data_IF_699906551998
#
_entry.id   IF_699906551998
#
_cell.length_a   1.000
_cell.length_b   1.000
_cell.length_c   1.000
_cell.angle_alpha   90.00
_cell.angle_beta   90.00
_cell.angle_gamma   90.00
#
_symmetry.space_group_name_H-M   'P 1'
#
loop_
_entity.id
_entity.type
_entity.pdbx_description
1 polymer ?
#
# COMPACT_ATOMS: atom_id res chain seq x y z
N UNK A 1 -1.96 -7.06 -58.38
CA UNK A 1 -3.27 -7.70 -57.45
C UNK A 1 -3.04 -7.05 -56.35
N UNK A 2 -3.46 -6.19 -55.69
CA UNK A 2 -3.49 -5.23 -54.62
C UNK A 2 -3.60 -6.05 -53.15
N UNK A 3 -2.25 -6.57 -52.23
CA UNK A 3 -2.62 -6.74 -50.72
C UNK A 3 -2.73 -5.52 -49.80
N UNK A 4 -3.56 -5.03 -49.71
CA UNK A 4 -4.26 -4.37 -49.00
C UNK A 4 -5.15 -4.40 -47.96
N UNK A 5 -5.23 -4.19 -46.69
CA UNK A 5 -6.27 -3.97 -45.71
C UNK A 5 -6.76 -4.44 -44.87
N UNK A 6 -6.05 -5.50 -43.86
CA UNK A 6 -6.78 -5.37 -42.87
C UNK A 6 -5.74 -4.81 -41.41
N UNK A 7 -5.81 -3.31 -41.25
CA UNK A 7 -5.87 -2.56 -40.31
C UNK A 7 -6.71 -3.43 -38.74
N UNK A 8 -6.21 -4.13 -38.35
CA UNK A 8 -6.39 -4.68 -36.42
C UNK A 8 -6.16 -3.48 -35.93
N UNK A 9 -7.12 -2.55 -36.06
CA UNK A 9 -7.07 -1.16 -35.20
C UNK A 9 -7.31 -2.00 -33.67
N UNK A 10 -6.77 -2.73 -32.87
CA UNK A 10 -7.19 -2.74 -31.05
C UNK A 10 -7.78 -1.71 -30.72
N UNK A 11 -8.76 -1.11 -30.86
CA UNK A 11 -9.19 0.15 -30.00
C UNK A 11 -8.97 -0.26 -28.56
N UNK A 12 -8.22 1.07 -27.95
CA UNK A 12 -8.18 0.78 -26.50
C UNK A 12 -9.35 0.88 -25.96
N UNK A 13 -10.04 0.49 -24.75
CA UNK A 13 -11.00 0.97 -24.33
C UNK A 13 -11.08 2.28 -23.70
N UNK A 14 -12.09 3.14 -24.31
CA UNK A 14 -12.67 4.69 -23.73
C UNK A 14 -12.42 4.69 -22.72
N UNK A 15 -11.13 5.27 -21.87
CA UNK A 15 -11.11 4.90 -20.24
C UNK A 15 -12.60 6.53 -19.83
N UNK A 16 -13.04 5.90 -18.83
CA UNK A 16 -14.25 7.14 -18.71
C UNK A 16 -13.79 8.32 -18.32
N UNK A 17 -14.56 9.39 -18.02
CA UNK A 17 -13.85 10.56 -17.56
C UNK A 17 -13.51 10.33 -16.12
N UNK A 18 -14.34 9.29 -15.30
CA UNK A 18 -13.40 9.17 -13.45
C UNK A 18 -11.69 8.53 -14.09
N UNK A 19 -11.99 7.69 -15.11
CA UNK A 19 -10.84 7.15 -14.89
C UNK A 19 -9.56 8.01 -14.98
N UNK A 20 -10.10 9.03 -16.11
CA UNK A 20 -9.09 10.09 -16.53
C UNK A 20 -8.42 10.62 -15.41
N UNK A 21 -9.73 11.45 -14.63
CA UNK A 21 -9.32 11.78 -13.66
C UNK A 21 -8.24 11.04 -12.26
N UNK A 22 -8.67 9.60 -11.84
CA UNK A 22 -7.83 9.35 -11.17
C UNK A 22 -6.36 9.05 -11.80
N UNK A 23 -5.99 8.57 -13.06
CA UNK A 23 -4.98 8.84 -13.82
C UNK A 23 -4.42 9.58 -13.05
N UNK A 24 -4.65 10.61 -13.50
CA UNK A 24 -4.07 12.16 -13.46
C UNK A 24 -3.70 12.99 -12.14
N UNK A 25 -4.67 12.32 -10.70
CA UNK A 25 -5.04 12.76 -9.79
C UNK A 25 -3.73 11.21 -9.08
N UNK A 26 -3.41 10.37 -9.76
CA UNK A 26 -2.44 9.43 -8.98
C UNK A 26 -1.02 9.87 -9.44
N UNK A 27 -0.54 10.58 -10.46
CA UNK A 27 0.61 11.12 -11.26
C UNK A 27 0.84 12.36 -10.34
N UNK A 28 -0.06 13.27 -10.33
CA UNK A 28 0.18 14.77 -9.82
C UNK A 28 0.36 14.14 -8.41
N UNK A 29 -0.47 13.46 -7.58
CA UNK A 29 -0.26 13.34 -6.29
C UNK A 29 1.11 12.65 -5.78
N UNK A 30 1.80 11.86 -6.85
CA UNK A 30 2.74 10.77 -6.30
C UNK A 30 3.57 11.92 -6.58
N UNK A 31 3.92 13.11 -7.69
CA UNK A 31 5.29 13.71 -8.21
C UNK A 31 4.97 14.79 -7.44
N UNK A 32 4.03 15.36 -6.64
CA UNK A 32 3.36 16.75 -5.92
C UNK A 32 3.45 17.28 -4.22
N UNK A 33 3.12 15.13 -3.49
CA UNK A 33 1.98 15.15 -2.20
C UNK A 33 1.26 15.46 -2.46
N UNK A 34 -0.36 15.26 -1.59
CA UNK A 34 -1.03 15.78 -1.25
C UNK A 34 -1.17 17.17 -0.75
N UNK A 35 -0.62 17.62 -0.17
CA UNK A 35 -0.71 19.31 -0.14
C UNK A 35 -0.09 19.99 -1.29
N UNK A 36 1.20 19.75 -1.79
CA UNK A 36 1.55 20.36 -3.08
C UNK A 36 0.65 20.08 -4.48
N UNK A 37 -0.40 19.32 -4.08
CA UNK A 37 -1.94 19.63 -4.82
C UNK A 37 -2.93 20.67 -5.31
N UNK A 38 -3.50 21.10 -6.36
CA UNK A 38 -5.14 21.50 -6.31
C UNK A 38 -5.68 20.65 -6.86
N UNK A 39 -7.07 20.72 -7.06
CA UNK A 39 -7.95 20.59 -8.00
C UNK A 39 -7.70 20.60 -9.03
N UNK A 40 -7.34 22.03 -9.67
CA UNK A 40 -7.24 22.46 -10.88
C UNK A 40 -6.19 21.61 -11.38
N UNK A 41 -4.43 21.62 -11.24
CA UNK A 41 -3.78 21.01 -11.45
C UNK A 41 -4.14 19.48 -12.02
N UNK A 42 -5.23 18.68 -11.25
CA UNK A 42 -5.94 17.15 -11.89
C UNK A 42 -6.40 17.60 -12.82
N UNK A 43 -7.15 18.56 -13.38
CA UNK A 43 -8.39 19.15 -14.45
C UNK A 43 -7.04 19.32 -15.61
N UNK A 44 -6.23 20.01 -15.34
CA UNK A 44 -5.67 20.30 -16.31
C UNK A 44 -4.28 19.45 -17.48
N UNK A 45 -4.34 18.26 -15.62
CA UNK A 45 -3.90 16.89 -16.34
C UNK A 45 -4.24 16.04 -16.91
N UNK A 46 -5.60 15.72 -16.80
CA UNK A 46 -6.72 14.93 -16.66
C UNK A 46 -7.00 15.33 -18.52
N UNK A 47 -6.93 16.53 -19.02
CA UNK A 47 -7.45 17.76 -20.11
C UNK A 47 -8.80 17.89 -20.00
N UNK A 48 -9.71 18.30 -18.30
CA UNK A 48 -10.80 18.20 -18.51
C UNK A 48 -11.23 19.36 -17.48
N UNK A 49 -12.39 19.64 -17.52
CA UNK A 49 -13.18 20.67 -16.68
C UNK A 49 -12.70 20.66 -15.13
N UNK A 50 -12.82 21.29 -14.58
CA UNK A 50 -12.42 20.93 -13.11
C UNK A 50 -14.05 21.33 -12.36
N UNK A 51 -15.04 22.10 -13.32
CA UNK A 51 -16.64 21.43 -12.59
C UNK A 51 -17.18 19.78 -12.61
N UNK A 52 -16.13 18.96 -13.66
CA UNK A 52 -16.20 17.76 -14.16
C UNK A 52 -15.83 16.80 -12.82
N UNK A 53 -14.25 17.04 -12.26
CA UNK A 53 -13.63 17.08 -11.32
C UNK A 53 -14.29 17.32 -9.74
N UNK A 54 -14.68 17.99 -9.77
CA UNK A 54 -15.96 18.36 -8.54
C UNK A 54 -17.22 17.77 -8.62
N UNK A 55 -17.42 17.89 -9.74
CA UNK A 55 -18.87 16.98 -9.92
C UNK A 55 -18.73 15.13 -9.31
N UNK A 56 -17.72 15.00 -9.94
CA UNK A 56 -17.02 13.32 -9.68
C UNK A 56 -16.72 12.92 -7.87
N UNK A 57 -15.67 13.86 -7.80
CA UNK A 57 -15.42 13.51 -6.77
C UNK A 57 -15.55 14.62 -5.06
N UNK A 58 -16.67 15.74 -5.35
CA UNK A 58 -16.37 17.12 -4.50
C UNK A 58 -15.56 17.60 -3.85
N UNK A 59 -14.36 16.91 -3.46
CA UNK A 59 -13.25 17.86 -2.91
C UNK A 59 -11.94 16.84 -3.20
N UNK A 60 -10.82 17.42 -3.30
CA UNK A 60 -9.59 17.06 -2.67
C UNK A 60 -9.35 16.07 -1.99
N UNK A 61 -9.70 16.04 -0.74
CA UNK A 61 -9.53 14.69 0.02
C UNK A 61 -10.45 13.81 -0.28
N UNK A 62 -11.37 13.69 -1.08
CA UNK A 62 -12.43 12.63 -0.77
C UNK A 62 -11.63 11.95 -2.68
N UNK A 63 -10.86 12.61 -3.38
CA UNK A 63 -10.39 11.74 -4.76
C UNK A 63 -9.18 11.12 -3.69
N UNK A 64 -8.57 12.02 -2.99
CA UNK A 64 -7.00 11.39 -2.49
C UNK A 64 -7.63 9.55 -1.54
N UNK A 65 -8.31 10.25 -0.84
CA UNK A 65 -8.97 8.66 0.00
C UNK A 65 -9.25 8.10 -1.30
N UNK A 66 -9.73 7.82 -1.96
CA UNK A 66 -10.43 7.38 -2.81
C UNK A 66 -8.83 5.94 -3.75
N UNK A 67 -8.16 6.95 -4.00
CA UNK A 67 -6.69 6.59 -4.70
C UNK A 67 -6.10 5.71 -3.80
N UNK A 68 -6.22 6.16 -1.67
CA UNK A 68 -5.20 5.21 -1.24
C UNK A 68 -5.97 3.84 -0.73
N UNK A 69 -7.29 4.35 -1.08
CA UNK A 69 -8.26 3.17 -0.77
C UNK A 69 -7.84 1.99 -1.89
N UNK A 70 -7.84 2.60 -2.82
CA UNK A 70 -7.63 1.35 -3.98
C UNK A 70 -6.35 1.02 -4.03
N UNK A 71 -5.37 1.71 -3.46
CA UNK A 71 -4.08 1.18 -3.47
C UNK A 71 -3.65 0.32 -2.22
N UNK A 72 -4.61 0.67 -0.96
CA UNK A 72 -4.59 -0.50 -0.22
C UNK A 72 -5.48 -1.62 -0.41
N UNK A 73 -6.22 -1.63 -1.53
CA UNK A 73 -7.40 -2.82 -1.77
C UNK A 73 -6.20 -3.72 -2.83
N UNK A 74 -5.41 -2.74 -3.57
CA UNK A 74 -4.62 -3.65 -4.30
C UNK A 74 -3.11 -4.72 -3.55
N UNK A 75 -2.95 -3.93 -2.77
CA UNK A 75 -1.65 -4.42 -1.77
C UNK A 75 -2.59 -6.13 -1.04
N UNK A 76 -4.05 -5.82 -0.85
CA UNK A 76 -4.50 -7.03 0.04
C UNK A 76 -4.72 -7.98 -0.83
N UNK A 77 -5.74 -7.73 -2.62
CA UNK A 77 -5.43 -8.36 -3.39
C UNK A 77 -4.81 -9.20 -3.81
N UNK A 78 -3.31 -8.98 -3.47
CA UNK A 78 -2.22 -9.42 -3.68
C UNK A 78 -1.58 -10.26 -2.68
N UNK A 79 -1.78 -9.60 -1.74
CA UNK A 79 -1.10 -10.33 -0.44
C UNK A 79 -2.10 -11.84 0.33
N UNK A 80 -3.46 -11.17 0.24
CA UNK A 80 -4.19 -12.41 0.90
C UNK A 80 -3.96 -13.61 0.60
N UNK A 81 -4.38 -14.06 -1.22
CA UNK A 81 -4.29 -15.57 -1.31
C UNK A 81 -2.93 -16.16 -0.31
N UNK A 82 -1.42 -15.20 -0.21
CA UNK A 82 -0.42 -16.06 -0.04
C UNK A 82 -1.00 -16.19 1.71
N UNK A 83 -1.22 -15.19 2.69
CA UNK A 83 -2.14 -15.36 3.71
C UNK A 83 -2.91 -16.36 4.30
N UNK A 84 -3.33 -16.70 3.26
CA UNK A 84 -4.54 -18.12 3.65
C UNK A 84 -4.18 -19.16 3.16
N UNK A 85 -3.01 -19.11 2.46
CA UNK A 85 -2.25 -20.26 1.83
C UNK A 85 -2.34 -21.46 3.09
N UNK A 86 -2.41 -22.33 3.87
CA UNK A 86 -2.35 -23.69 4.57
C UNK A 86 -0.94 -23.91 3.80
N UNK A 87 -0.23 -24.38 3.17
CA UNK A 87 0.94 -25.14 2.52
C UNK A 87 1.83 -23.61 2.73
N UNK A 88 1.76 -22.61 2.49
CA UNK A 88 2.65 -21.20 2.64
C UNK A 88 3.58 -20.98 4.21
N UNK A 89 4.71 -21.63 4.44
CA UNK A 89 5.30 -21.24 5.72
C UNK A 89 4.92 -19.71 6.35
N UNK A 90 5.02 -19.74 7.55
CA UNK A 90 5.02 -18.21 8.07
C UNK A 90 6.17 -17.33 7.70
N UNK A 91 7.07 -17.90 7.48
CA UNK A 91 8.46 -16.55 7.01
C UNK A 91 8.70 -16.38 5.85
N UNK A 92 7.84 -17.44 4.83
CA UNK A 92 7.64 -17.07 3.34
C UNK A 92 6.11 -15.66 3.81
N UNK A 93 5.03 -16.17 4.24
CA UNK A 93 4.47 -15.20 4.46
C UNK A 93 5.00 -13.91 4.97
N UNK A 94 5.71 -13.63 6.03
CA UNK A 94 6.51 -12.53 6.23
C UNK A 94 7.05 -11.66 5.15
N UNK A 95 7.87 -12.23 4.47
CA UNK A 95 9.02 -12.14 3.03
C UNK A 95 8.34 -11.52 2.05
N UNK A 96 6.67 -11.91 1.76
CA UNK A 96 5.84 -11.98 1.01
C UNK A 96 4.83 -10.55 1.18
N UNK A 97 5.01 -10.46 2.49
CA UNK A 97 4.23 -8.83 3.37
C UNK A 97 4.85 -7.84 3.05
N UNK A 98 6.49 -8.01 3.47
CA UNK A 98 7.16 -6.84 3.72
C UNK A 98 7.30 -6.66 2.32
N UNK A 99 7.62 -7.32 1.07
CA UNK A 99 8.12 -6.80 -0.22
C UNK A 99 7.00 -6.36 -0.87
N UNK A 100 5.78 -6.99 -0.70
CA UNK A 100 4.60 -6.17 -1.85
C UNK A 100 3.99 -4.89 -0.63
N UNK A 101 4.76 -4.49 0.33
CA UNK A 101 4.06 -3.17 1.44
C UNK A 101 5.07 -2.47 1.20
N UNK A 102 6.09 -2.78 1.86
CA UNK A 102 7.60 -1.80 1.19
C UNK A 102 7.28 -1.61 -0.24
N UNK A 103 7.08 -2.21 -1.09
CA UNK A 103 7.43 -1.68 -2.78
C UNK A 103 5.48 -0.59 -2.58
N UNK A 104 4.55 -1.04 -2.05
CA UNK A 104 3.64 -0.03 -2.20
C UNK A 104 4.23 1.34 -1.50
N UNK A 105 4.59 1.23 -0.36
CA UNK A 105 5.22 2.88 0.72
C UNK A 105 5.69 3.06 -0.35
N UNK A 106 7.02 2.56 -1.26
CA UNK A 106 8.09 3.63 -2.23
C UNK A 106 7.50 3.97 -3.18
N UNK A 107 6.44 3.64 -3.63
CA UNK A 107 5.76 3.89 -4.88
C UNK A 107 4.63 5.03 -4.55
N UNK A 108 4.19 4.98 -3.44
CA UNK A 108 3.19 5.96 -2.48
C UNK A 108 3.46 6.78 -1.89
N UNK A 109 4.52 7.95 -1.91
CA UNK A 109 5.06 8.64 -0.53
C UNK A 109 4.15 9.12 0.55
N UNK A 110 2.88 9.45 -0.36
CA UNK A 110 2.09 9.94 1.38
C UNK A 110 1.19 8.83 1.55
N UNK A 111 1.11 7.54 1.36
CA UNK A 111 0.55 6.71 1.95
C UNK A 111 0.78 6.27 3.34
N UNK A 112 2.03 6.16 3.54
CA UNK A 112 2.29 6.24 5.18
C UNK A 112 1.85 7.16 5.92
N UNK A 113 1.81 8.11 5.59
CA UNK A 113 1.13 9.23 6.54
C UNK A 113 -0.27 9.33 6.22
N UNK A 114 -0.82 8.72 5.63
CA UNK A 114 -2.38 8.89 5.63
C UNK A 114 -2.83 7.11 6.41
N UNK A 115 -1.97 6.36 6.08
CA UNK A 115 -2.20 4.90 7.22
C UNK A 115 -2.11 5.25 8.28
N UNK A 116 -1.18 6.15 8.43
CA UNK A 116 -1.18 6.34 10.39
C UNK A 116 -2.08 7.42 10.90
N UNK A 117 -2.25 8.08 10.49
CA UNK A 117 -3.24 9.37 10.21
C UNK A 117 -4.75 8.71 10.58
N UNK A 118 -5.38 7.68 9.76
CA UNK A 118 -6.56 7.19 9.47
C UNK A 118 -6.40 6.01 11.07
N UNK A 119 -5.67 5.28 11.29
CA UNK A 119 -5.26 4.70 12.06
C UNK A 119 -5.64 5.71 13.65
N UNK A 120 -5.02 6.44 13.76
CA UNK A 120 -4.95 7.24 15.18
C UNK A 120 -6.39 8.06 15.45
N UNK A 121 -6.81 8.09 14.26
CA UNK A 121 -7.78 9.05 14.55
C UNK A 121 -9.16 8.26 14.74
N UNK A 122 -8.77 6.91 15.07
CA UNK A 122 -10.13 5.85 15.31
C UNK A 122 -11.09 5.69 14.68
N UNK A 123 -11.07 6.29 13.23
CA UNK A 123 -12.26 6.04 12.55
C UNK A 123 -12.36 5.21 11.22
N UNK A 124 -13.10 4.24 11.61
CA UNK A 124 -13.33 3.40 10.93
C UNK A 124 -13.45 3.66 9.29
N UNK A 125 -12.75 4.91 8.89
CA UNK A 125 -12.75 5.33 7.46
C UNK A 125 -12.29 5.28 6.26
N UNK A 126 -11.62 4.11 6.88
CA UNK A 126 -10.76 3.31 5.33
C UNK A 126 -12.07 1.90 5.68
N UNK A 127 -13.14 2.12 4.55
CA UNK A 127 -13.80 0.80 4.47
C UNK A 127 -13.30 -0.37 4.25
N UNK A 128 -12.10 -0.20 3.12
CA UNK A 128 -11.19 -1.41 2.77
C UNK A 128 -10.73 -2.16 4.01
N UNK A 129 -9.84 -1.59 4.91
CA UNK A 129 -9.34 -2.44 6.33
C UNK A 129 -10.64 -2.72 6.99
N UNK A 130 -11.46 -2.11 7.17
CA UNK A 130 -12.48 -2.58 7.86
C UNK A 130 -13.16 -4.04 7.28
N UNK A 131 -13.53 -3.94 5.97
CA UNK A 131 -14.37 -5.16 5.91
C UNK A 131 -13.11 -6.22 5.27
N UNK A 132 -12.31 -6.39 5.37
CA UNK A 132 -10.85 -7.23 5.13
C UNK A 132 -10.76 -7.59 6.51
N UNK A 133 -11.06 -6.96 7.77
CA UNK A 133 -10.40 -7.36 9.19
C UNK A 133 -11.03 -8.95 9.53
N UNK A 134 -11.94 -9.04 9.26
CA UNK A 134 -12.70 -10.51 9.60
C UNK A 134 -12.09 -11.96 8.97
N UNK A 135 -11.52 -11.80 7.35
CA UNK A 135 -10.63 -12.33 6.55
C UNK A 135 -9.14 -12.72 6.94
N UNK A 136 -8.47 -11.66 7.54
CA UNK A 136 -7.58 -11.11 7.74
C UNK A 136 -7.14 -12.11 9.24
N UNK A 137 -8.37 -11.80 10.24
CA UNK A 137 -8.36 -13.02 11.44
C UNK A 137 -8.44 -14.30 11.48
N UNK A 138 -9.47 -14.30 10.23
CA UNK A 138 -9.50 -15.78 9.99
C UNK A 138 -8.81 -16.91 8.95
N UNK A 139 -7.61 -16.16 9.11
CA UNK A 139 -6.57 -16.52 7.68
C UNK A 139 -5.39 -17.57 8.06
N UNK A 140 -5.16 -18.12 7.89
CA UNK A 140 -4.05 -19.27 7.83
C UNK A 140 -2.86 -18.40 8.65
N UNK A 141 -2.54 -17.61 8.10
CA UNK A 141 -1.18 -16.74 8.52
C UNK A 141 -1.43 -16.44 10.46
N UNK A 142 -2.87 -15.68 10.53
CA UNK A 142 -3.06 -15.55 11.87
C UNK A 142 -3.23 -16.67 12.65
N UNK A 143 -3.65 -18.04 12.10
CA UNK A 143 -3.35 -19.57 13.11
C UNK A 143 -2.00 -20.04 13.14
N UNK A 144 -1.37 -19.74 12.08
CA UNK A 144 0.02 -19.96 12.43
C UNK A 144 0.85 -19.12 13.34
N UNK A 145 0.65 -17.64 13.14
CA UNK A 145 0.96 -17.05 13.96
C UNK A 145 0.72 -17.40 15.92
N UNK A 146 -0.39 -17.98 15.96
CA UNK A 146 -0.78 -18.62 17.56
C UNK A 146 -0.46 -19.72 17.81
N UNK A 147 -0.71 -20.83 16.85
CA UNK A 147 0.42 -21.72 16.76
C UNK A 147 2.27 -21.88 17.27
N UNK A 148 2.77 -20.56 16.48
CA UNK A 148 3.88 -20.15 17.35
C UNK A 148 4.02 -20.11 18.15
N UNK A 149 3.18 -19.02 18.71
CA UNK A 149 3.49 -18.79 20.26
C UNK A 149 3.14 -20.19 21.59
N UNK A 150 1.61 -20.86 21.02
CA UNK A 150 1.66 -21.79 21.66
C UNK A 150 2.79 -22.66 21.74
N UNK A 151 3.57 -22.90 20.74
CA UNK A 151 4.72 -24.05 20.71
C UNK A 151 6.03 -23.15 21.24
N UNK A 152 6.24 -22.21 21.36
CA UNK A 152 7.69 -21.60 21.66
C UNK A 152 7.35 -21.52 23.40
N UNK A 153 6.43 -21.85 24.26
CA UNK A 153 5.85 -22.02 25.87
C UNK A 153 6.00 -20.14 25.84
N UNK A 154 6.19 -19.33 25.07
CA UNK A 154 6.35 -17.31 25.63
C UNK A 154 4.86 -17.37 25.80
N UNK A 155 5.10 -16.17 27.16
CA UNK A 155 4.16 -15.67 27.06
C UNK A 155 3.57 -14.14 26.30
N UNK A 156 3.82 -14.20 24.78
CA UNK A 156 3.95 -13.15 23.88
C UNK A 156 2.84 -13.02 23.33
N UNK A 157 2.22 -12.13 23.42
CA UNK A 157 0.43 -12.44 22.31
C UNK A 157 0.69 -12.31 21.16
N UNK A 158 0.21 -13.08 20.30
CA UNK A 158 0.52 -13.10 19.02
C UNK A 158 0.06 -11.71 18.34
N UNK A 159 -0.63 -10.68 18.47
CA UNK A 159 -0.34 -9.39 17.73
C UNK A 159 0.50 -8.79 18.30
N UNK A 160 1.63 -8.58 19.32
CA UNK A 160 3.04 -8.44 19.06
C UNK A 160 3.92 -8.50 17.64
N UNK A 161 3.71 -10.10 17.55
CA UNK A 161 4.20 -10.28 16.08
C UNK A 161 3.67 -9.31 14.91
N UNK A 162 2.14 -8.79 14.97
CA UNK A 162 2.05 -8.33 13.78
C UNK A 162 2.14 -7.09 14.05
N UNK A 163 2.30 -6.22 15.29
CA UNK A 163 2.57 -5.07 15.68
C UNK A 163 4.19 -4.69 14.69
N UNK A 164 5.12 -5.86 15.13
CA UNK A 164 6.30 -5.77 14.94
C UNK A 164 6.37 -5.93 13.83
N UNK A 165 5.94 -6.80 13.03
CA UNK A 165 5.88 -6.43 11.32
C UNK A 165 5.44 -5.34 11.08
N UNK A 166 4.35 -4.23 11.26
CA UNK A 166 3.76 -3.08 10.78
C UNK A 166 4.73 -2.44 11.05
N UNK A 167 5.17 -2.35 12.19
CA UNK A 167 6.15 -1.19 12.75
C UNK A 167 8.03 -1.75 11.97
N UNK A 168 8.05 -2.48 12.23
CA UNK A 168 9.20 -2.74 10.93
C UNK A 168 9.35 -2.44 8.87
N UNK A 169 7.73 -2.27 8.77
CA UNK A 169 7.73 -2.02 7.35
C UNK A 169 7.15 -0.45 7.21
N UNK A 170 6.01 0.32 8.17
CA UNK A 170 5.96 1.46 8.07
C UNK A 170 6.75 2.33 8.77
N UNK A 171 7.15 2.63 10.32
CA UNK A 171 7.88 3.00 10.72
C UNK A 171 9.02 3.91 10.56
N UNK A 172 10.46 3.41 9.22
CA UNK A 172 11.31 4.13 8.53
C UNK A 172 10.75 5.07 7.76
N UNK A 173 9.70 4.98 7.17
CA UNK A 173 8.94 6.25 5.98
C UNK A 173 8.09 7.12 6.94
N UNK A 174 7.49 7.20 8.19
CA UNK A 174 7.20 7.77 8.88
C UNK A 174 8.31 9.22 9.75
N UNK A 175 9.61 8.52 9.59
CA UNK A 175 11.22 9.28 10.44
C UNK A 175 11.89 9.51 9.43
N UNK A 176 11.35 8.81 7.53
CA UNK A 176 12.37 9.42 6.63
C UNK A 176 12.98 11.00 6.62
N UNK A 177 12.17 12.45 7.29
CA UNK A 177 13.16 13.51 7.54
C UNK A 177 13.40 13.36 8.44
N UNK A 178 13.75 12.64 9.68
CA UNK A 178 14.36 12.34 10.64
C UNK A 178 15.79 11.62 10.03
N UNK A 179 16.04 10.83 9.57
CA UNK A 179 16.79 9.56 8.74
C UNK A 179 17.73 10.72 7.80
N UNK A 180 16.64 11.65 7.25
CA UNK A 180 17.75 12.46 6.12
C UNK A 180 18.49 13.42 7.23
N UNK A 181 18.39 14.29 8.37
CA UNK A 181 18.86 14.57 8.74
C UNK A 181 20.48 13.98 9.72
N UNK A 182 20.33 12.73 9.09
CA UNK A 182 21.64 11.73 8.96
C UNK A 182 22.76 11.76 8.42
N UNK A 183 22.27 12.38 6.74
CA UNK A 183 22.81 12.59 6.11
C UNK A 183 22.53 11.85 4.77
N UNK A 184 21.16 10.78 4.96
CA UNK A 184 20.98 9.76 4.25
C UNK A 184 19.84 10.65 3.12
N UNK A 185 19.97 10.79 1.92
CA UNK A 185 19.17 10.77 0.65
C UNK A 185 18.77 10.18 0.55
N UNK A 186 17.61 10.70 -0.07
CA UNK A 186 15.89 9.61 -1.25
C UNK A 186 16.60 8.47 -1.59
N UNK A 187 17.64 8.53 -2.09
CA UNK A 187 18.19 7.70 -3.06
C UNK A 187 18.34 6.34 -2.53
N UNK A 188 19.60 6.41 -1.31
CA UNK A 188 20.27 5.84 0.09
C UNK A 188 18.81 5.44 0.33
N UNK A 189 18.01 5.82 0.74
CA UNK A 189 16.98 5.72 1.59
C UNK A 189 16.38 4.43 0.99
N UNK A 190 15.98 4.74 -0.33
CA UNK A 190 14.76 3.94 -1.58
C UNK A 190 15.98 2.28 -0.99
N UNK A 191 17.90 2.32 -1.71
CA UNK A 191 18.19 1.12 -1.67
C UNK A 191 18.47 0.39 0.09
N UNK A 192 17.94 1.10 1.08
CA UNK A 192 17.58 0.67 2.66
C UNK A 192 16.59 0.01 2.39
N UNK A 193 15.41 0.58 2.09
CA UNK A 193 14.14 0.25 2.18
C UNK A 193 14.07 -1.23 0.81
N UNK A 194 14.65 -1.57 0.27
CA UNK A 194 14.56 -2.83 -0.21
C UNK A 194 15.80 -3.76 0.41
N UNK A 195 16.31 -3.65 0.97
CA UNK A 195 17.51 -4.45 1.40
C UNK A 195 16.49 -4.81 2.96
N UNK A 196 16.02 -3.98 3.49
CA UNK A 196 14.68 -4.58 4.89
C UNK A 196 13.76 -5.79 4.11
N UNK A 197 13.36 -5.61 2.89
CA UNK A 197 12.27 -6.58 2.41
C UNK A 197 12.87 -7.97 2.74
N UNK A 198 14.24 -8.17 2.51
CA UNK A 198 15.16 -9.43 2.97
C UNK A 198 15.33 -9.46 4.72
N UNK A 199 15.55 -8.47 4.86
CA UNK A 199 15.98 -8.77 6.48
C UNK A 199 14.86 -8.80 7.54
N UNK A 200 13.81 -8.15 7.00
CA UNK A 200 12.55 -7.95 8.03
C UNK A 200 12.18 -9.59 8.75
N UNK A 201 11.65 -10.80 7.24
CA UNK A 201 11.71 -12.27 7.73
C UNK A 201 12.83 -12.59 9.07
N UNK A 202 13.77 -12.41 8.70
CA UNK A 202 15.25 -12.51 9.20
C UNK A 202 14.74 -12.04 11.25
N UNK A 203 14.30 -11.12 10.83
CA UNK A 203 14.43 -10.35 12.35
C UNK A 203 13.32 -10.63 13.27
N UNK A 204 11.98 -10.72 12.56
CA UNK A 204 10.83 -11.14 12.72
C UNK A 204 11.25 -12.91 13.20
N UNK A 205 11.49 -13.72 12.58
CA UNK A 205 11.88 -15.16 13.03
C UNK A 205 12.66 -15.14 14.61
N UNK A 206 13.83 -14.26 14.34
CA UNK A 206 15.13 -14.41 15.31
C UNK A 206 13.96 -13.75 16.84
N UNK A 207 13.18 -13.07 16.57
CA UNK A 207 11.97 -12.23 17.61
C UNK A 207 10.96 -13.26 18.13
N UNK A 208 10.87 -14.64 16.91
CA UNK A 208 9.47 -15.69 17.37
C UNK A 208 10.32 -16.68 17.90
N UNK A 209 11.61 -16.83 17.57
CA UNK A 209 12.75 -18.24 18.22
C UNK A 209 13.62 -18.02 19.00
N UNK A 210 13.95 -16.70 19.00
CA UNK A 210 14.52 -16.38 20.91
C UNK A 210 13.24 -16.61 21.50
#
# INVERSE_FOLDING_TARGET
>A
MNNSDIKVGKKMKDSSTEDKILIAARKIFTQRGYEGTKLRDIAAEADINLSLVNYYFRSKEKLFEQIMTENINSLFDKVFPVLNDEKTSLEDKFSFIAEHYISLLLENPDLPKFIVSELLSGSNKIPAIVSKREKVLNSSFVKQMFSLVEKSKKTVHPVNILMNLLALIIFPFQVQNVISLLGIQREEFIEIMEDRKKMIPIWLNAIVAS
#
